data_IF_397361347709
#
_entry.id   IF_397361347709
#
_cell.length_a   1.000
_cell.length_b   1.000
_cell.length_c   1.000
_cell.angle_alpha   90.00
_cell.angle_beta   90.00
_cell.angle_gamma   90.00
#
_symmetry.space_group_name_H-M   'P 1'
#
loop_
_entity.id
_entity.type
_entity.pdbx_description
1 polymer ?
#
# COMPACT_ATOMS: atom_id res chain seq x y z
N UNK A 1 4.10 -11.69 -2.26
CA UNK A 1 3.31 -10.60 -3.49
C UNK A 1 3.48 -9.31 -3.38
N UNK A 2 4.26 -8.72 -3.90
CA UNK A 2 3.76 -7.32 -3.79
C UNK A 2 3.50 -6.41 -5.29
N UNK A 3 2.91 -5.70 -4.54
CA UNK A 3 2.25 -4.73 -5.44
C UNK A 3 3.04 -2.76 -5.22
N UNK A 4 3.38 -2.35 -6.24
CA UNK A 4 3.99 -1.16 -6.41
C UNK A 4 3.31 -0.03 -6.06
N UNK A 5 3.75 1.04 -5.67
CA UNK A 5 2.88 2.22 -6.37
C UNK A 5 2.80 2.49 -7.86
N UNK A 6 2.01 3.90 -7.91
CA UNK A 6 1.89 3.75 -9.18
C UNK A 6 2.40 3.81 -10.05
N UNK A 7 3.44 3.95 -10.39
CA UNK A 7 4.32 3.90 -11.61
C UNK A 7 5.58 3.97 -11.59
N UNK A 8 5.80 3.44 -10.02
CA UNK A 8 7.72 3.28 -10.30
C UNK A 8 7.96 1.80 -10.02
N UNK A 9 9.08 0.97 -11.08
CA UNK A 9 9.47 -0.15 -11.43
C UNK A 9 10.59 -0.65 -10.11
N UNK A 10 10.60 -1.76 -9.67
CA UNK A 10 11.93 -2.15 -8.82
C UNK A 10 11.52 -1.49 -7.11
N UNK A 11 10.50 -1.13 -6.89
CA UNK A 11 10.69 -0.75 -4.99
C UNK A 11 10.46 -2.17 -4.74
N UNK A 12 10.23 -3.20 -5.10
CA UNK A 12 10.37 -4.48 -4.15
C UNK A 12 11.58 -4.56 -4.16
N UNK A 13 12.94 -4.07 -4.38
CA UNK A 13 14.24 -4.40 -4.00
C UNK A 13 14.37 -3.19 -2.48
N UNK A 14 13.44 -2.39 -2.01
CA UNK A 14 14.06 -1.61 -1.30
C UNK A 14 13.39 -2.35 0.02
N UNK A 15 11.78 -3.43 -0.50
CA UNK A 15 11.34 -4.04 0.74
C UNK A 15 11.72 -5.11 1.05
N UNK A 16 13.25 -5.47 -0.25
CA UNK A 16 13.23 -7.24 0.40
C UNK A 16 13.82 -7.46 1.70
N UNK A 17 13.87 -6.50 2.25
CA UNK A 17 14.08 -7.07 4.00
C UNK A 17 12.83 -7.05 4.45
N UNK A 18 11.56 -7.06 4.31
CA UNK A 18 10.43 -7.24 4.54
C UNK A 18 10.34 -8.62 4.24
N UNK A 19 10.24 -9.45 5.59
CA UNK A 19 10.41 -11.12 5.51
C UNK A 19 8.60 -11.67 4.73
N UNK A 20 8.81 -11.83 3.65
CA UNK A 20 6.73 -12.26 2.91
C UNK A 20 6.87 -13.53 3.10
N UNK A 21 6.18 -14.43 3.74
CA UNK A 21 5.53 -15.71 3.21
C UNK A 21 4.97 -15.43 2.25
N UNK A 22 4.54 -17.09 2.06
CA UNK A 22 4.24 -17.58 1.11
C UNK A 22 2.78 -17.61 0.53
N UNK A 23 2.06 -16.62 1.46
CA UNK A 23 0.71 -15.97 1.47
C UNK A 23 0.53 -14.80 1.70
N UNK A 24 1.55 -14.18 1.78
CA UNK A 24 1.71 -12.56 2.06
C UNK A 24 1.75 -11.77 0.88
N UNK A 25 0.58 -10.74 1.35
CA UNK A 25 0.71 -9.84 0.17
C UNK A 25 1.11 -8.52 0.85
N UNK A 26 2.29 -7.80 -0.03
CA UNK A 26 2.43 -6.35 0.16
C UNK A 26 2.10 -5.52 -0.76
N UNK A 27 0.88 -3.81 -0.24
CA UNK A 27 0.76 -3.13 -1.24
C UNK A 27 1.98 -1.53 -0.80
N UNK A 28 2.56 -1.06 -1.49
CA UNK A 28 3.10 0.04 -1.26
C UNK A 28 1.75 1.33 -2.09
N UNK A 29 1.79 2.55 -1.41
CA UNK A 29 0.69 3.75 -1.77
C UNK A 29 -0.31 3.45 -2.37
N UNK A 30 -0.47 3.27 -3.66
CA UNK A 30 -1.65 2.78 -4.86
C UNK A 30 -1.52 1.47 -4.68
N UNK A 31 -0.44 1.10 -4.40
CA UNK A 31 -0.24 -0.62 -4.81
C UNK A 31 -1.12 -1.57 -3.32
N UNK A 32 -1.19 -0.25 -2.35
CA UNK A 32 -2.52 -1.15 -0.86
C UNK A 32 -3.80 -1.26 -1.91
N UNK A 33 -4.29 -0.89 -2.70
CA UNK A 33 -5.33 -0.45 -2.88
C UNK A 33 -5.63 -1.64 -3.86
N UNK A 34 -4.63 -1.66 -4.40
CA UNK A 34 -4.42 -3.40 -5.76
C UNK A 34 -4.07 -4.25 -4.97
N UNK A 35 -3.69 -4.33 -3.35
CA UNK A 35 -3.12 -5.56 -3.40
C UNK A 35 -4.17 -5.76 -2.72
N UNK A 36 -5.23 -5.21 -1.90
CA UNK A 36 -6.53 -5.77 -0.74
C UNK A 36 -7.37 -5.89 -1.74
N UNK A 37 -8.02 -5.19 -3.43
CA UNK A 37 -8.73 -6.03 -4.18
C UNK A 37 -7.99 -7.68 -4.90
N UNK A 38 -6.34 -7.49 -5.19
CA UNK A 38 -6.51 -9.07 -5.43
C UNK A 38 -6.35 -10.02 -4.32
N UNK A 39 -6.70 -9.53 -2.68
CA UNK A 39 -6.39 -10.54 -1.40
C UNK A 39 -7.75 -11.14 -1.25
N UNK A 40 -8.75 -9.66 -1.58
CA UNK A 40 -10.02 -9.95 -1.69
C UNK A 40 -10.52 -11.03 -2.72
N UNK A 41 -10.08 -10.81 -4.15
CA UNK A 41 -10.33 -11.79 -5.22
C UNK A 41 -9.72 -12.98 -4.80
N UNK A 42 -8.74 -13.56 -4.15
CA UNK A 42 -8.39 -14.55 -4.15
C UNK A 42 -9.08 -15.62 -2.46
N UNK A 43 -9.23 -14.97 -1.70
CA UNK A 43 -10.40 -15.42 -0.78
C UNK A 43 -11.40 -15.49 -1.47
N UNK A 44 -11.85 -15.03 -2.43
CA UNK A 44 -13.22 -15.37 -2.80
C UNK A 44 -13.46 -16.92 -3.73
N UNK A 45 -11.84 -16.57 -4.13
CA UNK A 45 -11.33 -18.39 -4.83
C UNK A 45 -11.12 -19.19 -4.37
N UNK A 46 -11.40 -18.87 -2.96
CA UNK A 46 -11.08 -20.49 -1.70
C UNK A 46 -9.58 -20.23 -1.48
N UNK A 47 -8.83 -19.48 -2.14
CA UNK A 47 -7.32 -19.62 -1.96
C UNK A 47 -6.86 -18.70 -0.86
N UNK A 48 -6.35 -19.48 0.14
CA UNK A 48 -5.67 -19.21 1.64
C UNK A 48 -4.62 -17.42 1.65
N UNK A 49 -4.77 -16.95 2.58
CA UNK A 49 -4.35 -16.01 2.22
C UNK A 49 -3.86 -15.75 4.30
N UNK A 50 -2.39 -15.48 4.49
CA UNK A 50 -2.26 -15.14 5.31
C UNK A 50 -1.78 -13.88 6.37
N UNK A 51 -1.51 -12.85 5.53
CA UNK A 51 -1.03 -11.47 5.55
C UNK A 51 -1.43 -10.38 4.41
N UNK A 52 -1.96 -9.13 4.53
CA UNK A 52 -1.80 -8.41 3.71
C UNK A 52 -1.44 -7.02 4.33
N UNK A 53 -0.08 -6.30 4.05
CA UNK A 53 1.11 -5.53 4.94
C UNK A 53 0.50 -4.19 3.82
N UNK A 54 0.16 -3.19 4.23
CA UNK A 54 -0.22 -1.75 3.61
C UNK A 54 0.67 -1.25 3.84
N UNK A 55 1.48 -0.36 2.94
CA UNK A 55 2.51 0.89 3.17
C UNK A 55 2.05 2.14 3.27
N UNK A 56 2.19 2.91 3.76
CA UNK A 56 1.57 4.24 3.53
C UNK A 56 0.00 4.32 2.52
N UNK A 57 -0.82 3.33 2.82
CA UNK A 57 -2.08 3.41 2.11
C UNK A 57 -2.26 5.04 1.48
N UNK A 58 -3.29 5.28 0.48
CA UNK A 58 -3.26 6.47 -0.52
C UNK A 58 -5.29 6.39 -0.31
N UNK A 59 -5.72 7.27 0.30
CA UNK A 59 -7.35 6.79 0.00
C UNK A 59 -7.61 7.72 -0.96
N UNK A 60 -7.62 8.68 -0.96
CA UNK A 60 -8.24 9.44 -2.44
C UNK A 60 -6.95 9.04 -3.77
N UNK A 61 -7.02 8.09 -4.55
CA UNK A 61 -6.08 7.34 -5.42
C UNK A 61 -5.83 8.57 -6.66
N UNK A 62 -7.31 9.43 -7.17
CA UNK A 62 -7.27 9.96 -8.27
C UNK A 62 -6.82 11.60 -7.87
N UNK A 63 -7.07 12.05 -6.83
CA UNK A 63 -6.09 13.08 -6.32
C UNK A 63 -5.16 13.07 -6.27
N UNK A 64 -4.67 12.02 -5.52
CA UNK A 64 -2.98 11.73 -5.27
C UNK A 64 -2.71 12.02 -7.21
N UNK A 65 -2.86 10.75 -7.80
CA UNK A 65 -2.35 10.49 -9.39
C UNK A 65 -2.41 12.04 -9.89
N UNK A 66 -3.39 12.79 -9.46
CA UNK A 66 -3.50 14.23 -10.51
C UNK A 66 -2.00 14.64 -10.25
N UNK A 67 -1.85 14.95 -8.56
CA UNK A 67 -0.65 15.68 -7.81
C UNK A 67 0.44 14.80 -8.12
N UNK A 68 0.64 13.70 -7.95
CA UNK A 68 1.97 13.00 -8.30
C UNK A 68 2.48 12.90 -9.36
N UNK A 69 1.77 12.64 -10.47
CA UNK A 69 2.25 12.42 -11.78
C UNK A 69 3.46 13.49 -12.33
N UNK A 70 2.94 14.99 -12.45
CA UNK A 70 3.54 16.23 -12.69
C UNK A 70 5.38 16.33 -12.24
N UNK A 71 4.73 15.73 -10.33
CA UNK A 71 6.22 15.60 -10.17
C UNK A 71 7.11 14.92 -10.40
N UNK A 72 6.30 13.61 -10.72
CA UNK A 72 7.15 12.69 -11.32
C UNK A 72 8.19 12.53 -12.54
N UNK A 73 7.26 13.15 -13.37
CA UNK A 73 7.37 13.48 -14.77
C UNK A 73 8.88 14.70 -14.95
N UNK A 74 8.59 15.16 -13.87
CA UNK A 74 9.87 16.86 -13.92
C UNK A 74 10.90 16.20 -12.55
N UNK A 75 10.73 15.33 -12.12
CA UNK A 75 12.38 14.37 -11.32
C UNK A 75 13.52 13.39 -12.06
N UNK A 76 14.19 13.20 -11.09
CA UNK A 76 14.92 12.36 -11.93
C UNK A 76 14.48 10.90 -12.10
N UNK A 77 13.67 10.72 -11.45
CA UNK A 77 12.53 9.22 -11.34
C UNK A 77 12.19 9.21 -12.63
N UNK A 78 12.01 10.43 -13.55
CA UNK A 78 11.42 10.10 -14.69
C UNK A 78 11.33 8.29 -16.11
N UNK A 79 12.72 8.28 -15.34
CA UNK A 79 12.81 6.76 -16.16
C UNK A 79 12.48 5.39 -15.58
N UNK A 80 11.92 5.61 -14.52
CA UNK A 80 11.17 4.46 -13.90
C UNK A 80 9.54 4.52 -13.68
N UNK A 81 9.32 5.71 -14.75
CA UNK A 81 7.78 5.76 -15.03
C UNK A 81 6.99 4.77 -15.38
N UNK A 82 6.52 4.13 -15.32
CA UNK A 82 5.96 2.71 -16.17
C UNK A 82 4.29 3.37 -17.20
N UNK A 83 4.62 4.38 -17.79
CA UNK A 83 3.43 5.25 -18.66
C UNK A 83 2.17 4.52 -19.11
N UNK A 84 2.64 3.34 -19.14
CA UNK A 84 1.38 2.11 -19.70
C UNK A 84 0.75 1.72 -18.65
N UNK A 85 0.90 1.79 -17.39
CA UNK A 85 0.24 0.94 -16.26
C UNK A 85 -1.00 1.62 -16.03
N UNK A 86 -1.91 1.36 -16.08
CA UNK A 86 -3.27 0.89 -15.86
C UNK A 86 -3.85 1.14 -14.33
N UNK A 87 -4.14 2.89 -14.23
CA UNK A 87 -4.48 2.99 -13.04
C UNK A 87 -6.27 2.67 -12.78
N UNK A 88 -6.41 1.69 -11.69
CA UNK A 88 -7.88 1.14 -11.66
C UNK A 88 -8.48 2.57 -10.35
N UNK A 89 -8.78 3.35 -10.82
CA UNK A 89 -9.11 4.43 -10.10
C UNK A 89 -10.50 4.04 -9.45
N UNK A 90 -10.43 3.35 -8.19
CA UNK A 90 -10.96 2.58 -7.45
C UNK A 90 -11.42 3.51 -6.22
N UNK A 91 -12.79 3.35 -5.33
CA UNK A 91 -12.94 3.81 -3.81
C UNK A 91 -12.38 2.55 -2.87
N UNK A 92 -12.24 3.15 -2.35
CA UNK A 92 -11.81 1.70 -0.69
C UNK A 92 -13.56 1.29 -0.56
N UNK A 93 -13.67 0.32 -0.19
CA UNK A 93 -14.93 -0.77 0.31
C UNK A 93 -14.14 -1.40 1.75
N UNK A 94 -14.96 -0.39 2.62
CA UNK A 94 -14.95 -0.79 3.91
C UNK A 94 -14.95 -2.41 4.39
N UNK A 95 -16.62 -2.31 3.78
CA UNK A 95 -17.02 -4.07 4.10
C UNK A 95 -16.34 -5.19 3.07
N UNK A 96 -15.59 -4.69 2.11
CA UNK A 96 -14.43 -5.83 1.29
C UNK A 96 -13.67 -5.68 2.57
N UNK A 97 -12.77 -4.78 2.96
CA UNK A 97 -11.74 -4.79 4.07
C UNK A 97 -12.15 -5.62 5.06
N UNK A 98 -13.03 -5.60 5.73
CA UNK A 98 -13.53 -6.36 6.65
C UNK A 98 -13.83 -7.62 6.70
N UNK A 99 -14.33 -8.19 5.09
CA UNK A 99 -14.57 -9.68 4.72
C UNK A 99 -13.08 -9.83 5.26
N UNK A 100 -12.37 -9.35 4.36
CA UNK A 100 -10.83 -9.87 4.13
C UNK A 100 -10.43 -10.18 5.81
N UNK A 101 -10.54 -9.01 6.91
CA UNK A 101 -9.92 -9.21 8.44
C UNK A 101 -10.66 -10.83 8.56
N UNK A 102 -12.27 -10.61 8.64
CA UNK A 102 -12.90 -11.96 8.82
C UNK A 102 -12.98 -13.43 8.60
N UNK A 103 -11.92 -13.10 7.21
CA UNK A 103 -11.29 -14.18 6.61
C UNK A 103 -9.86 -14.74 7.36
N UNK A 104 -9.96 -14.24 8.48
CA UNK A 104 -8.27 -14.40 9.30
C UNK A 104 -7.49 -14.17 8.76
N UNK A 105 -7.27 -13.39 7.85
CA UNK A 105 -6.22 -12.52 7.31
C UNK A 105 -5.55 -11.65 8.08
N UNK A 106 -4.42 -11.67 8.69
CA UNK A 106 -4.06 -10.02 9.55
C UNK A 106 -4.04 -9.26 8.63
N UNK A 107 -4.37 -8.08 9.07
CA UNK A 107 -4.23 -6.82 8.16
C UNK A 107 -3.29 -5.89 8.89
N UNK A 108 -2.46 -5.70 8.30
CA UNK A 108 -1.39 -4.69 9.40
C UNK A 108 -0.59 -3.21 8.08
N UNK A 109 -1.02 -2.12 9.18
CA UNK A 109 -1.05 -0.87 8.01
C UNK A 109 0.41 -0.27 8.35
N UNK A 110 1.05 0.15 7.64
CA UNK A 110 2.39 1.31 8.08
C UNK A 110 2.05 2.37 7.56
N UNK A 111 2.16 3.50 8.82
CA UNK A 111 1.70 4.95 8.65
C UNK A 111 2.27 5.69 9.09
N UNK A 112 3.13 7.32 8.62
CA UNK A 112 3.46 7.86 8.89
C UNK A 112 2.28 9.01 9.29
N UNK A 113 2.79 9.34 10.70
CA UNK A 113 2.11 10.40 11.48
C UNK A 113 1.74 11.65 11.06
N UNK A 114 2.86 12.16 9.81
CA UNK A 114 2.62 13.56 9.06
C UNK A 114 2.03 13.58 7.94
N UNK A 115 1.93 12.03 7.49
CA UNK A 115 0.82 11.55 6.21
C UNK A 115 -0.44 12.63 6.39
N UNK A 116 -0.88 13.54 5.20
CA UNK A 116 -2.23 14.34 5.36
C UNK A 116 -3.01 13.49 5.42
N UNK A 117 -3.33 12.22 5.01
CA UNK A 117 -4.72 11.23 4.62
C UNK A 117 -4.42 10.41 6.24
N UNK A 118 -3.86 11.10 6.92
CA UNK A 118 -3.60 10.31 8.65
C UNK A 118 -4.77 9.98 9.28
N UNK A 119 -5.85 10.64 9.58
CA UNK A 119 -7.04 10.64 9.94
C UNK A 119 -8.11 9.62 9.16
N UNK A 120 -7.99 9.57 7.88
CA UNK A 120 -9.07 9.03 7.29
C UNK A 120 -9.05 7.55 7.24
N UNK A 121 -6.84 7.20 6.67
CA UNK A 121 -6.73 5.93 7.22
C UNK A 121 -7.16 5.31 8.37
N UNK A 122 -7.07 5.97 9.82
CA UNK A 122 -7.21 5.63 10.96
C UNK A 122 -8.87 5.32 10.98
N UNK A 123 -9.55 6.05 10.19
CA UNK A 123 -11.29 5.92 10.09
C UNK A 123 -11.43 4.95 9.35
N UNK A 124 -10.75 4.31 7.70
CA UNK A 124 -11.17 3.31 7.03
C UNK A 124 -10.43 1.89 7.94
N UNK A 125 -9.57 1.62 8.55
CA UNK A 125 -8.70 0.77 8.88
C UNK A 125 -8.92 0.10 10.27
N UNK A 126 -9.19 1.17 11.16
CA UNK A 126 -8.95 1.23 12.90
C UNK A 126 -9.61 0.24 13.43
N UNK A 127 -10.79 0.13 12.59
CA UNK A 127 -11.33 -0.97 13.47
C UNK A 127 -11.34 -2.32 13.41
N UNK A 128 -10.51 -3.04 12.69
CA UNK A 128 -10.21 -4.14 12.37
C UNK A 128 -8.51 -4.57 11.61
N UNK A 129 -8.08 -3.65 11.41
CA UNK A 129 -6.42 -3.91 11.10
C UNK A 129 -5.13 -3.12 12.40
N UNK A 130 -4.25 -3.78 12.30
CA UNK A 130 -3.26 -3.49 13.23
C UNK A 130 -2.28 -2.39 12.57
N UNK A 131 -2.60 -0.93 13.10
CA UNK A 131 -1.90 -0.07 12.50
C UNK A 131 -0.66 0.53 13.36
N UNK A 132 0.20 0.58 12.93
CA UNK A 132 1.77 1.18 12.86
C UNK A 132 2.19 2.74 12.41
N UNK A 133 2.16 3.43 13.63
CA UNK A 133 2.17 5.18 13.34
C UNK A 133 4.12 5.28 13.50
N UNK A 134 4.36 6.12 12.70
CA UNK A 134 5.70 6.38 12.31
C UNK A 134 5.88 7.78 12.84
N UNK A 135 6.22 8.45 13.92
CA UNK A 135 6.58 9.89 13.98
C UNK A 135 7.67 10.48 13.51
N UNK A 136 7.55 11.68 13.05
CA UNK A 136 7.97 12.39 11.90
C UNK A 136 8.38 12.10 10.26
N UNK A 137 7.46 11.55 10.16
CA UNK A 137 7.15 10.98 8.99
C UNK A 137 5.94 11.38 7.98
N UNK A 138 6.06 11.79 7.05
CA UNK A 138 5.10 12.41 6.33
C UNK A 138 5.14 11.18 4.82
N UNK A 139 5.71 11.10 3.65
CA UNK A 139 5.78 10.61 2.62
C UNK A 139 7.65 10.80 1.92
N UNK A 140 8.24 10.37 1.72
CA UNK A 140 8.51 8.70 1.74
C UNK A 140 8.92 7.82 2.55
N UNK A 141 8.43 6.92 3.39
CA UNK A 141 9.22 5.97 4.34
C UNK A 141 10.24 5.11 3.39
N UNK A 142 10.70 5.55 2.14
CA UNK A 142 11.71 5.05 1.38
C UNK A 142 13.23 5.83 2.28
N UNK A 143 13.64 6.59 2.78
CA UNK A 143 14.62 6.77 3.44
C UNK A 143 14.44 6.11 4.73
N UNK A 144 13.42 6.00 5.41
CA UNK A 144 13.72 5.46 7.07
C UNK A 144 13.68 3.98 7.12
N UNK A 145 13.22 3.40 6.42
CA UNK A 145 13.25 1.87 5.65
C UNK A 145 14.71 1.23 5.41
N UNK A 146 14.86 2.45 5.18
CA UNK A 146 17.16 1.81 4.92
C UNK A 146 17.33 1.36 6.17
N UNK A 147 16.95 2.05 7.51
CA UNK A 147 17.21 1.42 8.89
C UNK A 147 16.99 0.19 8.82
N UNK A 148 15.82 -0.38 8.53
CA UNK A 148 15.55 -1.92 8.65
C UNK A 148 16.99 -2.92 7.76
N UNK A 149 17.65 -2.16 6.91
CA UNK A 149 18.91 -3.23 6.39
C UNK A 149 19.48 -3.45 7.35
N UNK A 150 19.56 -4.90 8.11
CA UNK A 150 20.57 -5.34 9.01
C UNK A 150 21.15 -6.50 8.48
#
# INVERSE_FOLDING_TARGET
MFFSDFCLEKEEEIFFGLKNGLYDVIGLGYGCFEASEYVFAQIQKQKRMQKLLLISPIIDIEAYRQNIMPIYQNSPYQGYLKKDKKVNVGQWDKERLEFIARNEVKIEVYLGRENKEYQDILELFGSFALIYCFNRVAFPLVEELKIFKK
#
